data_IF_113314130113
#
_entry.id   IF_113314130113
#
_cell.length_a   1.000
_cell.length_b   1.000
_cell.length_c   1.000
_cell.angle_alpha   90.00
_cell.angle_beta   90.00
_cell.angle_gamma   90.00
#
_symmetry.space_group_name_H-M   'P 1'
#
loop_
_entity.id
_entity.type
_entity.pdbx_description
1 polymer ?
#
# COMPACT_ATOMS: atom_id res chain seq x y z
N UNK A 1 3.37 -18.49 1.44
CA UNK A 1 4.69 -18.48 1.17
C UNK A 1 5.48 -17.79 2.76
N UNK A 2 6.04 -18.49 3.45
CA UNK A 2 6.31 -18.66 4.72
C UNK A 2 5.52 -17.00 5.60
N UNK A 3 4.23 -17.68 5.41
CA UNK A 3 3.00 -16.56 5.97
C UNK A 3 3.31 -17.10 7.48
N UNK A 4 3.83 -17.99 8.08
CA UNK A 4 3.98 -18.68 9.66
C UNK A 4 5.36 -18.07 10.20
N UNK A 5 6.26 -18.41 9.16
CA UNK A 5 7.34 -17.73 9.46
C UNK A 5 7.50 -16.32 9.97
N UNK A 6 7.30 -15.49 8.51
CA UNK A 6 6.80 -13.94 8.72
C UNK A 6 6.32 -13.76 9.63
N UNK A 7 5.01 -14.28 10.22
CA UNK A 7 4.42 -13.89 11.29
C UNK A 7 4.50 -14.08 12.14
N UNK A 8 5.09 -15.00 12.49
CA UNK A 8 6.30 -15.65 14.11
C UNK A 8 7.17 -14.53 14.22
N UNK A 9 7.68 -13.98 13.13
CA UNK A 9 8.30 -12.55 13.46
C UNK A 9 7.92 -11.59 13.70
N UNK A 10 6.92 -11.03 12.93
CA UNK A 10 5.96 -9.80 13.31
C UNK A 10 5.39 -9.96 14.57
N UNK A 11 4.68 -11.34 14.72
CA UNK A 11 4.56 -11.46 16.51
C UNK A 11 5.30 -11.52 16.85
N UNK A 12 6.33 -11.73 16.93
CA UNK A 12 7.63 -11.67 17.87
C UNK A 12 7.93 -10.29 18.01
N UNK A 13 8.15 -9.39 17.24
CA UNK A 13 8.42 -7.79 17.29
C UNK A 13 7.08 -7.04 17.53
N UNK A 14 5.92 -7.70 17.68
CA UNK A 14 4.52 -6.66 17.90
C UNK A 14 4.46 -6.80 19.87
N UNK A 15 5.17 -8.48 19.97
CA UNK A 15 5.28 -8.75 21.61
C UNK A 15 6.63 -7.72 22.29
N UNK A 16 7.70 -7.83 21.62
CA UNK A 16 8.95 -6.94 22.37
C UNK A 16 8.47 -5.69 21.88
N UNK A 17 7.83 -4.86 20.99
CA UNK A 17 7.21 -3.34 20.97
C UNK A 17 6.25 -3.08 22.03
N UNK A 18 5.57 -3.78 22.04
CA UNK A 18 4.34 -3.99 23.28
C UNK A 18 4.96 -4.13 24.82
N UNK A 19 5.57 -4.84 24.77
CA UNK A 19 6.63 -4.95 26.34
C UNK A 19 7.75 -3.52 26.68
N UNK A 20 7.83 -3.16 25.81
CA UNK A 20 8.97 -1.48 25.88
C UNK A 20 8.12 -0.69 25.97
N UNK A 21 6.93 -0.46 25.17
CA UNK A 21 5.80 0.50 25.38
C UNK A 21 5.22 0.92 26.32
N UNK A 22 4.72 -0.03 26.76
CA UNK A 22 3.61 -0.26 28.19
C UNK A 22 4.90 -0.46 29.73
N UNK A 23 5.97 -0.50 29.56
CA UNK A 23 7.26 -0.33 30.81
C UNK A 23 7.48 1.19 30.68
N UNK A 24 7.67 1.35 29.15
CA UNK A 24 8.16 2.83 28.85
C UNK A 24 6.87 3.84 30.01
N UNK A 25 5.96 3.97 28.99
CA UNK A 25 4.62 4.65 29.64
C UNK A 25 4.18 4.41 31.35
N UNK A 26 4.34 3.18 31.56
CA UNK A 26 4.64 3.17 32.82
C UNK A 26 5.04 3.55 33.99
N UNK A 27 6.26 3.69 33.63
CA UNK A 27 7.81 3.86 34.51
C UNK A 27 7.33 5.53 34.06
N UNK A 28 7.05 6.49 33.29
CA UNK A 28 6.32 7.95 32.99
C UNK A 28 5.31 8.07 33.48
N UNK A 29 4.46 7.69 33.86
CA UNK A 29 3.19 7.57 34.68
C UNK A 29 3.15 7.89 36.22
N UNK A 30 4.14 6.71 36.24
CA UNK A 30 4.44 7.01 37.67
C UNK A 30 4.78 8.39 38.19
N UNK A 31 6.51 8.69 37.19
CA UNK A 31 6.89 9.59 38.06
C UNK A 31 6.00 10.73 37.94
N UNK A 32 5.03 11.31 36.70
CA UNK A 32 4.05 12.00 37.23
C UNK A 32 3.19 12.39 38.09
N UNK A 33 2.69 11.15 38.83
CA UNK A 33 1.88 11.01 40.58
C UNK A 33 2.50 11.16 41.30
N UNK A 34 3.97 11.25 41.34
CA UNK A 34 4.62 11.19 42.35
C UNK A 34 5.11 12.77 42.48
N UNK A 35 5.37 13.27 41.01
CA UNK A 35 6.06 15.20 40.78
C UNK A 35 4.97 15.89 41.76
N UNK A 36 3.60 15.32 41.20
CA UNK A 36 2.15 15.99 41.64
C UNK A 36 2.01 16.22 42.97
N UNK A 37 1.83 15.02 43.87
CA UNK A 37 1.79 14.74 44.99
C UNK A 37 3.27 15.26 45.91
N UNK A 38 3.97 15.63 44.97
CA UNK A 38 5.57 16.99 46.28
C UNK A 38 4.88 18.12 45.79
N UNK A 39 4.36 18.48 44.81
CA UNK A 39 3.76 20.14 44.50
C UNK A 39 2.49 20.32 44.75
N UNK A 40 1.60 19.14 45.32
CA UNK A 40 0.27 19.53 45.97
C UNK A 40 0.67 20.11 47.64
N UNK A 41 2.15 19.78 48.24
CA UNK A 41 2.79 19.73 49.78
C UNK A 41 3.24 20.79 50.17
N UNK A 42 3.49 21.94 48.61
CA UNK A 42 4.06 23.19 49.16
C UNK A 42 3.16 24.20 48.62
N UNK A 43 1.63 24.51 48.85
CA UNK A 43 0.67 25.30 48.96
C UNK A 43 -0.68 24.22 49.43
N UNK A 44 -0.57 24.96 50.84
CA UNK A 44 -2.00 25.31 51.48
C UNK A 44 -2.83 24.30 52.06
N UNK A 45 -2.60 23.25 52.96
CA UNK A 45 -3.76 22.84 53.50
C UNK A 45 -5.22 22.35 53.33
N UNK A 46 -5.27 22.57 52.56
CA UNK A 46 -6.24 21.18 51.77
C UNK A 46 -6.37 20.11 51.34
N UNK A 47 -6.49 18.92 52.36
CA UNK A 47 -6.81 17.77 51.51
C UNK A 47 -7.66 17.65 50.69
N UNK A 48 -7.27 18.11 49.28
CA UNK A 48 -8.13 17.38 48.02
C UNK A 48 -7.75 15.60 47.85
N UNK A 49 -9.01 15.11 48.42
CA UNK A 49 -9.07 13.67 48.39
C UNK A 49 -8.38 13.61 46.74
N UNK A 50 -7.17 12.91 46.66
CA UNK A 50 -7.01 12.49 45.22
C UNK A 50 -7.82 11.93 44.45
N UNK A 51 -8.35 13.11 43.23
CA UNK A 51 -9.46 12.15 42.58
C UNK A 51 -8.51 11.85 41.69
N UNK A 52 -8.45 10.55 42.05
CA UNK A 52 -8.05 9.14 40.96
C UNK A 52 -8.55 9.21 39.89
N UNK A 53 -8.37 10.51 39.08
CA UNK A 53 -8.04 10.15 37.82
C UNK A 53 -7.31 9.11 36.98
N UNK A 54 -7.96 7.86 37.29
CA UNK A 54 -7.57 6.52 36.87
C UNK A 54 -7.94 7.02 35.72
N UNK A 55 -6.74 6.80 34.73
CA UNK A 55 -6.75 7.62 32.94
C UNK A 55 -7.60 5.98 32.99
N UNK A 56 -9.19 6.21 32.20
CA UNK A 56 -9.90 5.44 32.38
C UNK A 56 -9.28 4.74 31.01
N UNK A 57 -9.83 3.41 31.19
CA UNK A 57 -9.09 2.48 29.74
C UNK A 57 -9.89 3.49 28.31
N UNK A 58 -8.93 3.78 27.83
CA UNK A 58 -9.17 4.81 26.52
C UNK A 58 -8.35 4.07 25.29
N UNK A 59 -9.10 4.06 24.22
CA UNK A 59 -8.74 3.61 23.23
C UNK A 59 -7.03 5.07 22.74
N UNK A 60 -7.44 5.83 23.49
CA UNK A 60 -6.19 6.96 22.96
C UNK A 60 -5.27 6.66 23.56
N UNK A 61 -5.29 5.76 25.15
CA UNK A 61 -3.97 5.29 26.22
C UNK A 61 -3.37 4.18 25.06
N UNK A 62 -4.07 3.53 24.45
CA UNK A 62 -3.36 2.42 23.63
C UNK A 62 -2.92 2.90 22.68
N UNK A 63 -3.39 4.07 21.48
CA UNK A 63 -2.89 4.34 20.79
C UNK A 63 -1.43 5.16 21.35
N UNK A 64 -1.31 6.06 22.48
CA UNK A 64 -0.25 6.90 22.95
C UNK A 64 0.81 6.09 23.33
N UNK A 65 0.67 5.01 23.73
CA UNK A 65 1.37 4.07 24.46
C UNK A 65 2.53 3.30 23.14
N UNK A 66 1.36 2.75 21.87
CA UNK A 66 1.86 2.09 20.80
C UNK A 66 2.86 3.03 20.19
N UNK A 67 2.38 4.00 20.11
CA UNK A 67 3.04 5.39 19.00
C UNK A 67 4.16 5.59 19.70
N UNK A 68 4.59 6.12 20.79
CA UNK A 68 5.56 6.00 21.89
C UNK A 68 6.81 4.76 21.53
N UNK A 69 6.55 3.69 21.24
CA UNK A 69 7.57 2.35 20.80
C UNK A 69 7.82 2.58 19.35
N UNK A 70 6.93 2.55 18.90
CA UNK A 70 7.03 2.32 17.01
C UNK A 70 7.69 3.62 16.33
N UNK A 71 7.32 4.74 16.85
CA UNK A 71 8.23 5.85 16.49
C UNK A 71 9.99 5.39 16.81
N UNK A 72 10.03 5.02 17.85
CA UNK A 72 11.60 4.55 18.72
C UNK A 72 12.23 3.43 17.54
N UNK A 73 11.45 2.38 17.29
CA UNK A 73 11.99 1.54 16.22
C UNK A 73 12.27 2.31 15.00
N UNK A 74 11.54 3.84 14.65
CA UNK A 74 12.11 4.20 13.08
C UNK A 74 13.22 4.91 13.19
N UNK A 75 13.59 5.33 14.48
CA UNK A 75 14.50 5.97 15.25
C UNK A 75 14.16 7.69 15.19
N UNK A 76 12.93 7.92 15.15
CA UNK A 76 12.60 9.20 16.19
C UNK A 76 12.75 8.90 17.38
N UNK A 77 14.22 9.34 17.51
CA UNK A 77 14.30 9.47 19.08
C UNK A 77 13.73 11.04 19.57
N UNK A 78 12.36 10.77 20.33
CA UNK A 78 12.02 12.08 20.47
C UNK A 78 13.04 13.08 21.21
N UNK A 79 12.66 14.06 21.13
CA UNK A 79 13.84 14.95 22.07
C UNK A 79 13.32 14.56 23.48
N UNK A 80 14.07 14.49 24.04
CA UNK A 80 13.56 14.13 25.94
C UNK A 80 13.43 15.65 26.66
N UNK A 81 13.39 16.51 25.78
CA UNK A 81 13.56 18.29 26.51
C UNK A 81 12.64 18.84 25.78
N UNK A 82 11.22 19.36 25.40
CA UNK A 82 10.89 20.59 25.01
C UNK A 82 11.39 21.86 26.03
N UNK A 83 12.36 22.73 25.54
CA UNK A 83 12.57 23.38 26.48
C UNK A 83 11.68 24.96 26.26
N UNK A 84 10.13 24.13 26.49
CA UNK A 84 9.30 25.23 26.68
C UNK A 84 8.78 25.30 27.89
N UNK A 85 8.91 26.25 28.65
CA UNK A 85 9.08 26.29 29.89
C UNK A 85 7.17 26.88 30.57
N UNK A 86 6.47 26.48 29.81
CA UNK A 86 4.79 26.28 29.81
C UNK A 86 3.65 25.77 29.96
N UNK A 87 4.77 24.34 29.71
CA UNK A 87 3.94 22.69 29.68
C UNK A 87 4.63 22.46 30.64
N UNK A 88 3.57 21.68 32.30
CA UNK A 88 4.03 21.05 33.23
C UNK A 88 4.14 19.56 32.98
N UNK A 89 5.07 19.14 32.05
CA UNK A 89 5.27 18.19 31.46
C UNK A 89 6.90 17.89 31.33
N UNK A 90 7.36 18.68 31.83
CA UNK A 90 9.08 18.71 32.05
C UNK A 90 9.70 17.45 32.77
N UNK A 91 9.87 16.80 32.66
CA UNK A 91 10.46 15.83 32.82
C UNK A 91 11.98 16.53 33.58
N UNK A 92 12.90 16.09 35.01
CA UNK A 92 13.52 17.21 35.81
C UNK A 92 14.99 16.63 35.08
N UNK A 93 15.67 17.46 34.36
CA UNK A 93 17.09 17.35 34.62
C UNK A 93 17.65 16.35 35.78
N UNK A 94 17.33 16.54 36.61
CA UNK A 94 17.69 15.32 37.92
C UNK A 94 17.24 14.08 38.40
N UNK A 95 16.32 13.80 37.76
CA UNK A 95 15.41 12.39 37.56
C UNK A 95 16.27 11.42 37.60
N UNK A 96 16.50 10.69 38.55
CA UNK A 96 17.24 9.12 37.68
C UNK A 96 16.38 8.07 37.12
N UNK A 97 14.85 8.44 37.33
CA UNK A 97 14.33 8.02 36.39
C UNK A 97 13.75 8.28 34.55
N UNK A 98 14.15 9.52 34.48
CA UNK A 98 14.56 10.07 33.38
C UNK A 98 15.48 9.47 32.16
N UNK A 99 16.98 9.06 32.94
CA UNK A 99 17.80 8.91 32.95
C UNK A 99 17.76 6.98 32.48
N UNK A 100 17.30 6.26 33.21
CA UNK A 100 16.90 4.95 33.56
C UNK A 100 15.97 4.82 32.14
N UNK A 101 14.96 5.38 31.97
CA UNK A 101 13.86 5.22 30.70
C UNK A 101 14.71 5.81 29.02
N UNK A 102 15.60 6.54 29.33
CA UNK A 102 16.59 7.07 28.11
C UNK A 102 17.51 5.77 28.08
N UNK A 103 18.52 5.13 28.84
CA UNK A 103 18.87 4.36 28.59
C UNK A 103 18.41 3.25 28.24
N UNK A 104 17.28 2.98 28.75
CA UNK A 104 16.57 1.26 28.32
C UNK A 104 15.99 1.74 27.07
N UNK A 105 15.62 2.78 26.48
CA UNK A 105 15.29 3.08 24.86
C UNK A 105 16.32 3.11 23.90
N UNK A 106 17.76 3.45 24.19
CA UNK A 106 18.76 3.29 23.50
C UNK A 106 19.38 1.68 23.51
N UNK A 107 19.18 1.23 24.61
CA UNK A 107 18.83 -0.63 24.35
C UNK A 107 17.94 -1.25 23.43
N UNK A 108 17.03 -0.83 24.02
CA UNK A 108 15.69 -0.77 23.06
C UNK A 108 16.24 -1.22 21.22
N UNK A 109 16.12 0.25 21.08
CA UNK A 109 16.58 0.87 19.20
C UNK A 109 17.82 0.19 19.00
N UNK A 110 18.92 -0.55 20.30
CA UNK A 110 20.05 -1.33 19.58
C UNK A 110 19.76 -2.41 19.08
N UNK A 111 18.64 -3.23 20.66
CA UNK A 111 18.03 -4.43 20.46
C UNK A 111 17.61 -4.53 18.99
N UNK A 112 16.40 -3.76 18.90
CA UNK A 112 15.68 -3.84 17.24
C UNK A 112 16.12 -3.41 16.14
N UNK A 113 17.55 -2.39 16.21
CA UNK A 113 17.56 -2.35 14.93
C UNK A 113 18.97 -3.04 14.48
N UNK A 114 19.76 -3.14 15.36
CA UNK A 114 20.72 -4.27 14.99
C UNK A 114 20.95 -5.99 14.96
N UNK A 115 19.96 -6.59 15.61
CA UNK A 115 19.43 -7.89 15.92
C UNK A 115 17.67 -8.03 14.93
N UNK A 116 16.66 -7.64 15.84
CA UNK A 116 15.34 -7.93 14.85
C UNK A 116 15.81 -7.51 13.51
N UNK A 117 15.79 -6.22 12.91
CA UNK A 117 15.82 -5.80 12.10
C UNK A 117 17.45 -6.55 10.62
N UNK A 118 18.40 -6.72 11.32
CA UNK A 118 19.48 -7.59 10.53
C UNK A 118 18.57 -9.16 10.72
N UNK A 119 18.27 -9.56 11.20
CA UNK A 119 17.34 -11.09 11.18
C UNK A 119 16.61 -10.77 10.23
N UNK A 120 15.43 -10.10 10.06
CA UNK A 120 14.35 -9.31 8.93
C UNK A 120 15.32 -9.68 7.64
N UNK A 121 16.39 -8.80 7.68
CA UNK A 121 16.95 -8.52 6.03
C UNK A 121 17.48 -9.81 6.11
N UNK A 122 17.96 -11.21 6.68
CA UNK A 122 18.25 -12.01 6.51
C UNK A 122 17.26 -13.23 5.95
N UNK A 123 16.19 -13.17 6.47
CA UNK A 123 14.90 -13.83 6.29
C UNK A 123 14.39 -13.22 4.76
N UNK A 124 14.16 -12.05 4.65
CA UNK A 124 13.98 -11.37 3.11
C UNK A 124 15.06 -12.11 2.26
N UNK A 125 16.45 -12.02 2.13
CA UNK A 125 17.07 -12.34 1.63
C UNK A 125 17.22 -13.91 1.33
N UNK A 126 17.26 -14.86 2.30
CA UNK A 126 16.63 -16.43 1.79
C UNK A 126 15.13 -16.27 1.22
N UNK A 127 14.17 -15.82 1.52
CA UNK A 127 13.18 -16.04 0.90
C UNK A 127 13.14 -15.59 -0.44
N UNK A 128 13.55 -14.44 -0.69
CA UNK A 128 13.52 -13.34 -2.36
C UNK A 128 13.83 -14.33 -2.70
N UNK A 129 15.39 -15.60 -2.71
CA UNK A 129 15.93 -16.06 -3.67
C UNK A 129 14.89 -17.05 -4.39
N UNK A 130 14.32 -17.88 -3.78
CA UNK A 130 13.63 -18.85 -3.67
C UNK A 130 11.75 -18.27 -4.11
N UNK A 131 11.58 -16.96 -4.03
CA UNK A 131 10.52 -16.61 -4.59
C UNK A 131 10.77 -15.50 -6.06
N UNK A 132 11.98 -14.78 -6.01
CA UNK A 132 12.83 -14.82 -7.38
C UNK A 132 12.11 -15.93 -8.57
N UNK A 133 12.69 -17.11 -8.57
CA UNK A 133 12.68 -18.14 -8.94
C UNK A 133 11.63 -18.23 -9.42
N UNK A 134 10.54 -18.35 -9.00
CA UNK A 134 9.00 -19.11 -9.13
C UNK A 134 8.32 -17.80 -9.78
N UNK A 135 8.33 -16.35 -8.81
CA UNK A 135 7.83 -15.58 -9.61
C UNK A 135 8.44 -15.34 -11.02
N UNK A 136 9.75 -15.69 -11.46
CA UNK A 136 10.19 -15.54 -12.92
C UNK A 136 9.31 -16.41 -13.58
N UNK A 137 9.17 -17.78 -13.66
CA UNK A 137 8.59 -18.53 -14.42
C UNK A 137 7.35 -18.19 -13.88
N UNK A 138 6.44 -17.85 -13.38
CA UNK A 138 4.97 -17.57 -13.32
C UNK A 138 5.18 -15.85 -14.46
N UNK A 139 5.78 -15.15 -14.42
CA UNK A 139 6.17 -13.84 -15.40
C UNK A 139 6.38 -14.62 -16.85
N UNK A 140 7.37 -15.56 -17.01
CA UNK A 140 7.26 -15.33 -18.20
C UNK A 140 6.01 -16.56 -18.59
N UNK A 141 5.22 -16.91 -18.03
CA UNK A 141 3.89 -17.51 -18.47
C UNK A 141 2.78 -16.36 -18.45
N UNK A 142 2.87 -15.34 -17.57
CA UNK A 142 1.64 -14.54 -18.10
C UNK A 142 2.45 -13.59 -19.22
N UNK A 143 3.62 -13.31 -19.16
CA UNK A 143 3.86 -12.55 -20.86
C UNK A 143 3.58 -13.21 -21.59
N UNK A 144 3.56 -14.55 -21.93
CA UNK A 144 3.29 -15.89 -22.90
C UNK A 144 1.92 -15.49 -23.10
N UNK A 145 1.15 -15.32 -22.16
CA UNK A 145 -0.52 -15.47 -22.03
C UNK A 145 -0.76 -14.51 -22.60
N UNK A 146 -0.42 -13.03 -22.69
CA UNK A 146 -0.54 -12.03 -23.29
C UNK A 146 -0.08 -12.11 -24.96
N UNK A 147 0.54 -12.09 -24.76
CA UNK A 147 1.48 -12.19 -26.50
C UNK A 147 0.15 -13.11 -27.05
N UNK A 148 0.21 -14.48 -26.70
CA UNK A 148 -0.88 -15.19 -27.15
C UNK A 148 -2.39 -14.60 -27.61
N UNK A 149 -3.03 -13.73 -26.57
CA UNK A 149 -3.99 -13.23 -26.53
C UNK A 149 -4.21 -12.17 -27.48
N UNK A 150 -2.77 -11.38 -27.66
CA UNK A 150 -2.70 -10.38 -28.56
C UNK A 150 -2.77 -10.78 -29.71
N UNK A 151 -2.15 -11.35 -30.20
CA UNK A 151 -2.16 -12.46 -31.38
C UNK A 151 -3.26 -12.92 -31.90
N UNK A 152 -4.26 -13.58 -30.98
CA UNK A 152 -5.30 -14.00 -31.69
C UNK A 152 -6.53 -13.14 -31.72
N UNK A 153 -6.42 -11.91 -31.00
CA UNK A 153 -7.00 -10.74 -31.06
C UNK A 153 -6.65 -9.96 -32.83
N UNK A 154 -5.55 -10.24 -33.16
CA UNK A 154 -4.56 -9.63 -34.16
C UNK A 154 -5.46 -10.93 -35.37
N UNK A 155 -5.25 -11.80 -35.28
CA UNK A 155 -6.02 -12.55 -36.06
C UNK A 155 -7.33 -12.63 -36.71
N UNK A 156 -8.48 -12.38 -35.67
CA UNK A 156 -9.51 -11.80 -35.44
C UNK A 156 -9.98 -10.64 -36.45
N UNK A 157 -9.01 -9.65 -36.38
CA UNK A 157 -9.54 -8.12 -37.23
C UNK A 157 -8.88 -8.54 -38.06
N UNK A 158 -7.67 -9.26 -38.68
CA UNK A 158 -7.25 -9.81 -40.04
C UNK A 158 -8.26 -10.44 -40.79
N UNK A 159 -9.01 -11.23 -40.20
CA UNK A 159 -10.18 -11.86 -40.81
C UNK A 159 -11.72 -11.23 -40.90
N UNK A 160 -11.67 -9.97 -40.01
CA UNK A 160 -12.61 -9.42 -40.18
C UNK A 160 -12.40 -8.43 -41.06
N UNK A 161 -11.13 -7.75 -41.08
CA UNK A 161 -10.87 -6.87 -42.46
C UNK A 161 -11.27 -7.51 -43.92
N UNK A 162 -10.16 -8.90 -44.18
CA UNK A 162 -10.47 -9.52 -45.10
C UNK A 162 -12.06 -9.57 -45.82
N UNK A 163 -12.95 -10.25 -45.26
CA UNK A 163 -14.01 -9.92 -45.26
C UNK A 163 -15.10 -9.16 -45.04
N UNK A 164 -14.38 -7.63 -44.68
CA UNK A 164 -15.49 -6.60 -44.90
C UNK A 164 -14.69 -6.00 -46.55
N UNK A 165 -13.61 -6.44 -46.71
CA UNK A 165 -12.48 -6.06 -48.49
C UNK A 165 -13.48 -6.58 -49.20
N UNK A 166 -13.97 -8.01 -49.10
CA UNK A 166 -14.34 -9.28 -50.11
C UNK A 166 -15.88 -8.51 -50.53
N UNK A 167 -16.61 -8.35 -49.30
CA UNK A 167 -18.27 -7.78 -49.23
C UNK A 167 -18.15 -6.44 -50.30
N UNK A 168 -17.13 -5.51 -49.85
CA UNK A 168 -17.10 -4.30 -50.68
C UNK A 168 -16.65 -4.74 -52.43
N UNK A 169 -16.20 -5.93 -52.62
CA UNK A 169 -16.08 -6.38 -53.72
C UNK A 169 -16.72 -6.61 -54.72
N UNK A 170 -17.37 -7.46 -53.82
CA UNK A 170 -18.96 -8.58 -54.45
C UNK A 170 -19.63 -6.95 -54.58
N UNK A 171 -20.35 -6.20 -53.69
CA UNK A 171 -21.06 -5.09 -54.29
C UNK A 171 -20.70 -4.25 -55.14
N UNK A 172 -19.71 -3.93 -55.33
CA UNK A 172 -18.99 -3.51 -56.70
C UNK A 172 -19.30 -4.09 -57.54
N UNK A 173 -18.73 -5.36 -58.09
CA UNK A 173 -19.48 -6.39 -59.02
C UNK A 173 -20.37 -5.97 -59.35
N UNK A 174 -21.30 -6.52 -58.44
CA UNK A 174 -22.68 -6.27 -58.69
C UNK A 174 -23.65 -5.43 -58.79
N UNK A 175 -22.91 -4.08 -58.71
CA UNK A 175 -23.53 -2.79 -58.90
C UNK A 175 -22.90 -2.73 -60.92
N UNK A 176 -21.41 -3.25 -61.09
CA UNK A 176 -21.01 -2.77 -62.05
C UNK A 176 -21.91 -3.72 -63.62
N UNK A 177 -22.29 -5.11 -62.81
CA UNK A 177 -22.99 -6.29 -64.32
C UNK A 177 -24.35 -5.22 -64.12
N UNK A 178 -25.06 -4.74 -63.20
CA UNK A 178 -26.43 -4.07 -63.04
C UNK A 178 -26.35 -2.41 -64.09
N UNK A 179 -24.74 -1.87 -64.30
CA UNK A 179 -24.64 -0.75 -65.18
C UNK A 179 -24.70 -1.41 -66.61
N UNK A 180 -23.97 -2.64 -66.74
CA UNK A 180 -23.69 -3.45 -67.86
C UNK A 180 -25.05 -3.54 -68.37
N UNK A 181 -25.79 -4.14 -67.79
CA UNK A 181 -27.21 -4.60 -68.10
C UNK A 181 -28.17 -3.35 -68.54
N UNK A 182 -28.37 -2.41 -67.72
CA UNK A 182 -29.26 -0.92 -68.66
C UNK A 182 -28.03 -0.56 -70.01
N UNK A 183 -26.85 -0.60 -69.98
CA UNK A 183 -25.80 -0.04 -71.14
C UNK A 183 -26.97 -0.90 -72.13
N UNK A 184 -26.56 -2.20 -72.15
CA UNK A 184 -27.75 -2.90 -72.71
C UNK A 184 -28.71 -2.94 -73.67
N UNK A 185 -29.74 -2.61 -72.50
CA UNK A 185 -31.29 -2.18 -72.91
C UNK A 185 -30.96 -1.33 -73.39
N UNK A 186 -30.38 -0.24 -73.09
CA UNK A 186 -30.39 1.68 -73.52
C UNK A 186 -30.23 1.05 -75.06
N UNK A 187 -29.10 0.42 -75.42
CA UNK A 187 -28.95 -0.12 -77.20
C UNK A 187 -29.53 -0.76 -77.55
N UNK A 188 -30.45 -1.67 -76.83
CA UNK A 188 -31.52 -2.72 -77.71
C UNK A 188 -32.87 -0.95 -77.74
N UNK A 189 -32.93 -0.71 -76.89
CA UNK A 189 -34.26 0.43 -77.22
C UNK A 189 -33.43 1.46 -78.63
N UNK A 190 -32.67 2.37 -78.16
CA UNK A 190 -31.63 2.93 -79.40
C UNK A 190 -32.00 2.39 -80.65
N UNK A 191 -31.45 0.95 -80.66
CA UNK A 191 -31.81 0.60 -82.15
C UNK A 191 -33.45 0.08 -82.83
N UNK A 192 -34.35 -0.03 -81.71
CA UNK A 192 -35.86 -0.60 -81.49
C UNK A 192 -36.36 0.89 -82.24
N UNK A 193 -36.04 2.36 -81.82
CA UNK A 193 -36.70 3.72 -82.29
C UNK A 193 -35.82 3.80 -83.44
N UNK A 194 -34.40 3.81 -84.02
CA UNK A 194 -33.72 3.95 -85.03
C UNK A 194 -34.58 3.35 -86.52
N UNK A 195 -35.13 2.13 -86.09
CA UNK A 195 -36.24 1.29 -87.25
C UNK A 195 -37.00 2.00 -87.11
N UNK A 196 -37.87 2.29 -86.27
CA UNK A 196 -39.11 2.85 -86.44
C UNK A 196 -39.35 4.47 -87.05
N UNK A 197 -37.80 5.32 -87.03
CA UNK A 197 -37.73 6.39 -87.94
C UNK A 197 -37.48 6.01 -89.23
N UNK A 198 -36.84 4.98 -89.94
CA UNK A 198 -36.50 4.57 -91.14
C UNK A 198 -37.92 3.81 -91.64
N UNK A 199 -39.42 4.09 -91.51
CA UNK A 199 -40.44 3.55 -92.40
C UNK A 199 -41.44 4.80 -92.25
#
# INVERSE_FOLDING_TARGET
MMKDTFLIFVCFILVFLLAFSITSWSLLSTNKQINWLYATNGSSNNFTLVSENRVQWSWQLLRDVFNWGIWKVFGQVAEPFKNNASDMDVISENDAYGTFVFLYAVAFVVISNVLLLNVLIAMFNKTIGDVFEKSTMIWRVFIKGIQFSTEKALQELKTKVNRGYDQQVEGFEEQTEGFKKQVEDFKNIKVKYSLYLAI
#
